data_IF_771236099932
#
_entry.id   IF_771236099932
#
_cell.length_a   1.000
_cell.length_b   1.000
_cell.length_c   1.000
_cell.angle_alpha   90.00
_cell.angle_beta   90.00
_cell.angle_gamma   90.00
#
_symmetry.space_group_name_H-M   'P 1'
#
loop_
_entity.id
_entity.type
_entity.pdbx_description
1 polymer ?
#
# COMPACT_ATOMS: atom_id res chain seq x y z
N UNK A 1 -2.34 -6.02 18.74
CA UNK A 1 -2.00 -7.18 17.91
C UNK A 1 -0.92 -8.31 17.78
N UNK A 2 -1.34 -9.49 18.29
CA UNK A 2 -0.42 -10.68 18.64
C UNK A 2 0.36 -11.36 17.47
N UNK A 3 0.39 -11.47 16.46
CA UNK A 3 1.15 -11.61 15.20
C UNK A 3 0.50 -13.10 14.89
N UNK A 4 -1.35 -13.57 15.49
CA UNK A 4 -1.71 -14.48 15.01
C UNK A 4 -2.50 -14.02 13.71
N UNK A 5 -2.91 -12.65 13.25
CA UNK A 5 -3.65 -12.30 12.20
C UNK A 5 -3.09 -12.21 10.89
N UNK A 6 -3.81 -12.12 9.94
CA UNK A 6 -3.37 -11.90 8.74
C UNK A 6 -3.56 -10.48 7.96
N UNK A 7 -3.14 -10.53 7.17
CA UNK A 7 -3.83 -9.03 6.47
C UNK A 7 -3.06 -9.11 4.87
N UNK A 8 -4.39 -8.14 4.24
CA UNK A 8 -3.59 -7.88 2.80
C UNK A 8 -2.76 -6.79 2.65
N UNK A 9 -1.95 -6.81 1.53
CA UNK A 9 -1.24 -5.87 1.29
C UNK A 9 -1.32 -5.43 0.11
N UNK A 10 -1.66 -4.03 -0.26
CA UNK A 10 -1.40 -3.86 -1.97
C UNK A 10 -0.88 -2.59 -1.47
N UNK A 11 0.41 -2.46 -3.01
CA UNK A 11 0.69 -1.70 -3.42
C UNK A 11 1.03 -0.74 -4.54
N UNK A 12 1.41 0.50 -4.73
CA UNK A 12 1.19 0.96 -6.14
C UNK A 12 1.32 2.46 -5.52
N UNK A 13 1.50 3.15 -6.84
CA UNK A 13 1.98 4.75 -7.36
C UNK A 13 0.40 5.50 -6.35
N UNK A 14 -0.57 5.35 -7.25
CA UNK A 14 -1.75 5.53 -6.81
C UNK A 14 -1.72 7.46 -7.22
N UNK A 15 -1.30 7.26 -8.23
CA UNK A 15 -0.70 9.24 -8.35
C UNK A 15 -1.27 9.41 -10.17
N UNK A 16 -2.98 9.64 -10.25
CA UNK A 16 -3.22 10.28 -9.06
C UNK A 16 -4.20 8.79 -8.50
N UNK A 17 -4.48 9.50 -7.35
CA UNK A 17 -5.65 8.37 -6.22
C UNK A 17 -6.96 9.03 -7.44
N UNK A 18 -8.05 7.85 -7.53
CA UNK A 18 -9.09 7.93 -8.26
C UNK A 18 -9.79 7.12 -7.51
N UNK A 19 -11.37 7.22 -8.07
CA UNK A 19 -12.51 6.10 -7.36
C UNK A 19 -12.18 4.64 -7.47
N UNK A 20 -11.40 4.56 -9.03
CA UNK A 20 -10.84 2.88 -9.17
C UNK A 20 -10.07 2.29 -8.66
N UNK A 21 -9.37 3.10 -7.63
CA UNK A 21 -8.60 2.36 -6.40
C UNK A 21 -9.09 2.65 -4.57
N UNK A 22 -10.66 2.83 -4.88
CA UNK A 22 -11.88 2.88 -3.52
C UNK A 22 -11.99 0.71 -3.78
N UNK A 23 -12.27 1.35 -4.90
CA UNK A 23 -13.12 -0.06 -5.31
C UNK A 23 -12.20 -1.25 -5.65
N UNK A 24 -10.78 -1.00 -5.74
CA UNK A 24 -9.61 -2.07 -5.66
C UNK A 24 -9.50 -2.35 -4.19
N UNK A 25 -9.39 -1.35 -3.20
CA UNK A 25 -9.20 -1.76 -1.44
C UNK A 25 -10.43 -2.16 -1.25
N UNK A 26 -11.63 -1.86 -1.44
CA UNK A 26 -12.67 -2.87 -1.11
C UNK A 26 -12.93 -4.13 -1.39
N UNK A 27 -12.23 -4.46 -2.54
CA UNK A 27 -12.11 -5.77 -3.23
C UNK A 27 -10.91 -6.57 -2.05
N UNK A 28 -10.19 -5.94 -1.92
CA UNK A 28 -8.71 -6.83 -1.52
C UNK A 28 -9.38 -6.68 0.30
N UNK A 29 -9.64 -5.24 0.62
CA UNK A 29 -10.52 -6.24 2.29
C UNK A 29 -11.39 -7.01 2.57
N UNK A 30 -11.77 -7.40 1.33
CA UNK A 30 -12.35 -8.63 1.87
C UNK A 30 -11.55 -10.09 2.00
N UNK A 31 -10.44 -9.99 1.79
CA UNK A 31 -9.37 -10.87 1.99
C UNK A 31 -9.02 -11.32 3.52
N UNK A 32 -8.74 -10.22 4.41
CA UNK A 32 -8.56 -10.27 5.29
C UNK A 32 -9.24 -9.37 6.05
N UNK A 33 -9.32 -8.87 7.59
CA UNK A 33 -9.29 -8.08 8.53
C UNK A 33 -8.75 -7.16 8.63
N UNK A 34 -7.49 -6.77 8.21
CA UNK A 34 -6.95 -5.71 8.10
C UNK A 34 -6.43 -5.57 6.99
N UNK A 35 -6.47 -4.43 5.98
CA UNK A 35 -5.99 -3.64 4.69
C UNK A 35 -4.54 -2.91 4.92
N UNK A 36 -3.72 -3.01 4.22
CA UNK A 36 -2.19 -2.16 4.83
C UNK A 36 -2.36 -1.76 3.15
N UNK A 37 -1.92 -0.46 3.15
CA UNK A 37 -1.74 0.42 1.92
C UNK A 37 -0.13 0.48 1.58
N UNK A 38 0.79 -0.20 0.96
CA UNK A 38 2.03 0.31 0.81
C UNK A 38 2.46 1.85 -0.46
N UNK A 39 2.59 2.65 -0.05
CA UNK A 39 2.04 3.71 -1.47
C UNK A 39 4.28 3.99 -1.80
N UNK A 40 4.04 3.62 -2.76
CA UNK A 40 5.66 3.63 -3.85
C UNK A 40 6.06 5.31 -3.65
N UNK A 41 7.01 5.30 -3.48
CA UNK A 41 7.90 6.49 -3.19
C UNK A 41 8.11 6.71 -4.74
N UNK A 42 7.96 8.66 -4.87
CA UNK A 42 8.17 9.60 -5.93
C UNK A 42 9.43 9.21 -6.92
N UNK A 43 10.24 8.92 -6.09
CA UNK A 43 11.55 8.18 -7.00
C UNK A 43 11.08 7.08 -8.17
N UNK A 44 10.45 6.02 -7.32
CA UNK A 44 9.61 5.28 -8.22
C UNK A 44 8.82 5.16 -9.31
N UNK A 45 7.83 6.39 -8.69
CA UNK A 45 7.44 7.04 -9.76
C UNK A 45 7.81 7.84 -10.62
N UNK A 46 8.47 8.07 -10.74
CA UNK A 46 9.81 9.20 -11.70
C UNK A 46 10.28 8.30 -12.94
N UNK A 47 11.31 7.18 -12.14
CA UNK A 47 11.80 5.77 -12.46
C UNK A 47 10.90 5.72 -13.90
N UNK A 48 9.27 4.99 -13.30
CA UNK A 48 8.37 4.42 -14.00
C UNK A 48 7.58 4.89 -15.01
N UNK A 49 7.59 6.17 -14.96
CA UNK A 49 6.64 6.94 -16.10
C UNK A 49 7.27 8.36 -16.39
N UNK A 50 8.23 9.19 -15.61
CA UNK A 50 9.00 9.70 -16.20
C UNK A 50 8.84 11.21 -15.24
N UNK A 51 7.73 11.19 -14.16
CA UNK A 51 7.44 12.65 -13.46
C UNK A 51 5.85 11.79 -12.32
N UNK A 52 5.75 12.71 -11.37
CA UNK A 52 4.85 12.30 -10.32
C UNK A 52 4.09 13.02 -10.45
N UNK A 53 2.26 13.45 -10.17
CA UNK A 53 1.80 14.45 -10.07
C UNK A 53 0.91 14.83 -8.48
N UNK A 54 0.95 13.78 -8.10
CA UNK A 54 1.13 14.08 -6.29
C UNK A 54 2.36 13.41 -5.69
N UNK A 55 3.23 14.96 -4.45
CA UNK A 55 3.64 14.03 -3.65
C UNK A 55 3.49 12.20 -3.03
N UNK A 56 4.68 12.02 -2.24
CA UNK A 56 4.42 10.72 -1.50
C UNK A 56 3.43 11.04 -0.45
N UNK A 57 3.54 12.44 0.12
CA UNK A 57 2.93 13.09 1.47
C UNK A 57 1.84 13.56 0.99
N UNK A 58 1.30 13.50 0.26
CA UNK A 58 -0.42 14.10 -0.23
C UNK A 58 -1.13 12.52 -0.59
N UNK A 59 -0.31 11.60 -1.25
CA UNK A 59 -0.66 10.60 -1.73
C UNK A 59 -1.22 9.74 -0.37
N UNK A 60 -0.30 9.58 0.87
CA UNK A 60 -0.29 9.05 1.76
C UNK A 60 -1.52 9.54 2.76
N UNK A 61 -1.82 10.61 2.48
CA UNK A 61 -2.32 11.67 3.39
C UNK A 61 -3.88 11.52 2.84
N UNK A 62 -4.55 11.40 1.58
CA UNK A 62 -5.78 10.80 1.13
C UNK A 62 -5.91 9.47 1.68
N UNK A 63 -5.21 8.56 1.24
CA UNK A 63 -5.34 7.13 1.42
C UNK A 63 -5.25 6.80 2.94
N UNK A 64 -4.66 7.78 3.78
CA UNK A 64 -5.06 7.12 5.16
C UNK A 64 -6.23 7.57 5.56
N UNK A 65 -6.81 8.30 4.70
CA UNK A 65 -8.07 9.45 5.47
C UNK A 65 -9.75 8.15 4.83
N UNK A 66 -8.84 7.13 4.00
CA UNK A 66 -10.08 5.79 4.06
C UNK A 66 -10.16 5.13 5.12
N UNK A 67 -11.73 5.08 5.38
CA UNK A 67 -11.82 4.04 6.59
C UNK A 67 -11.36 2.75 6.45
N UNK A 68 -11.47 2.25 4.99
CA UNK A 68 -11.89 1.04 4.68
C UNK A 68 -10.19 0.76 5.12
N UNK A 69 -8.68 1.50 4.74
CA UNK A 69 -7.69 1.10 5.39
C UNK A 69 -7.04 1.18 6.52
N UNK A 70 -6.50 0.21 6.71
CA UNK A 70 -5.77 0.50 8.23
C UNK A 70 -4.86 1.27 8.63
N UNK A 71 -3.67 0.52 7.60
CA UNK A 71 -2.37 1.17 7.73
C UNK A 71 -1.74 1.40 6.69
N UNK A 72 -0.88 2.83 6.42
CA UNK A 72 -0.17 3.13 5.20
C UNK A 72 1.08 3.00 5.49
N UNK A 73 1.70 2.37 4.61
CA UNK A 73 2.88 2.29 5.07
C UNK A 73 3.81 3.01 3.70
N UNK A 74 4.86 3.23 4.49
CA UNK A 74 6.16 3.98 3.10
C UNK A 74 6.97 2.65 3.11
N UNK A 75 7.75 2.20 1.94
CA UNK A 75 8.94 1.22 2.06
C UNK A 75 10.07 1.25 0.81
N UNK A 76 10.64 0.49 0.84
CA UNK A 76 12.24 0.85 0.08
C UNK A 76 11.70 0.32 -0.88
N UNK A 77 11.42 0.87 -2.44
CA UNK A 77 10.80 0.54 -3.65
C UNK A 77 11.97 0.62 -4.46
N UNK A 78 13.36 0.76 -3.76
CA UNK A 78 14.84 1.33 -5.13
C UNK A 78 15.10 -0.09 -5.77
N UNK A 79 14.77 -1.20 -5.53
CA UNK A 79 15.17 -2.41 -6.55
C UNK A 79 13.81 -2.72 -6.76
N UNK A 80 12.57 -2.24 -7.07
CA UNK A 80 11.55 -1.97 -7.80
C UNK A 80 10.55 -3.01 -7.75
N UNK A 81 10.54 -3.34 -6.08
CA UNK A 81 9.74 -4.82 -5.90
C UNK A 81 9.49 -4.23 -4.67
N UNK A 82 8.31 -5.20 -4.37
CA UNK A 82 7.79 -4.77 -2.98
C UNK A 82 7.92 -5.37 -1.72
N UNK A 83 9.29 -5.91 -1.35
CA UNK A 83 9.95 -6.89 -0.84
C UNK A 83 9.69 -6.56 0.80
N UNK A 84 10.25 -5.36 0.49
CA UNK A 84 10.23 -4.53 1.70
C UNK A 84 9.19 -4.53 2.53
N UNK A 85 7.85 -3.74 1.88
CA UNK A 85 6.84 -4.05 1.88
C UNK A 85 6.20 -5.16 2.91
N UNK A 86 6.54 -6.39 2.11
CA UNK A 86 6.12 -7.64 2.74
C UNK A 86 6.77 -7.79 4.18
N UNK A 87 7.67 -7.82 4.13
CA UNK A 87 8.91 -8.13 5.54
C UNK A 87 8.15 -7.02 6.39
N UNK A 88 7.84 -5.99 6.14
CA UNK A 88 7.40 -4.74 7.53
C UNK A 88 5.76 -5.53 7.40
N UNK A 89 5.25 -5.94 6.69
CA UNK A 89 3.81 -6.77 7.55
C UNK A 89 4.01 -8.15 8.31
N UNK A 90 5.23 -8.76 7.60
CA UNK A 90 5.28 -9.73 8.53
C UNK A 90 6.09 -9.52 9.69
N UNK A 91 6.41 -8.65 10.15
CA UNK A 91 6.25 -8.19 11.68
C UNK A 91 5.65 -8.26 12.91
N UNK A 92 4.03 -7.83 12.10
CA UNK A 92 3.10 -7.99 13.18
C UNK A 92 1.74 -8.79 12.69
N UNK A 93 2.19 -9.11 11.23
CA UNK A 93 1.06 -10.52 11.00
C UNK A 93 1.78 -11.40 10.46
N UNK A 94 1.60 -12.83 10.60
CA UNK A 94 1.41 -14.10 10.62
C UNK A 94 1.67 -14.74 9.16
N UNK A 95 0.58 -13.85 9.03
CA UNK A 95 -0.03 -13.95 7.14
C UNK A 95 -0.06 -12.40 6.62
N UNK A 96 0.25 -12.77 5.21
CA UNK A 96 0.51 -11.40 4.21
C UNK A 96 -0.07 -12.18 3.06
N UNK A 97 -0.95 -11.76 2.67
CA UNK A 97 -1.62 -11.73 1.70
C UNK A 97 -1.50 -10.62 0.62
N UNK A 98 -0.70 -11.04 -0.53
CA UNK A 98 -0.56 -9.67 -1.35
C UNK A 98 -1.09 -9.58 -2.29
N UNK A 99 -1.55 -8.72 -2.61
CA UNK A 99 -2.47 -8.37 -4.08
C UNK A 99 -1.41 -7.11 -4.54
N UNK A 100 -1.57 -7.30 -5.89
CA UNK A 100 -0.47 -6.35 -6.94
C UNK A 100 -1.72 -5.98 -8.31
#
# INVERSE_FOLDING_TARGET
>A
MNGHDSCVLVTGGFDPIHGGHIDYFQDAKLLSHYLIVGVNSDEWLRRKKGRNFMSWESRKRIIDQMNIVDYVIDFDDSDGSANDAIEQCLKDFDRVIFCN
#
